data_IF_604908115192
#
_entry.id   IF_604908115192
#
_cell.length_a   1.000
_cell.length_b   1.000
_cell.length_c   1.000
_cell.angle_alpha   90.00
_cell.angle_beta   90.00
_cell.angle_gamma   90.00
#
_symmetry.space_group_name_H-M   'P 1'
#
loop_
_entity.id
_entity.type
_entity.pdbx_description
1 polymer ?
#
# COMPACT_ATOMS: atom_id res chain seq x y z
N UNK A 1 5.68 -12.84 -20.71
CA UNK A 1 4.70 -12.47 -20.70
C UNK A 1 4.32 -10.60 -20.38
N UNK A 2 4.03 -10.14 -21.06
CA UNK A 2 3.89 -8.12 -20.88
C UNK A 2 2.79 -8.40 -19.50
N UNK A 3 2.00 -9.15 -19.80
CA UNK A 3 0.93 -9.11 -18.95
C UNK A 3 1.38 -9.23 -17.47
N UNK A 4 2.18 -10.22 -17.34
CA UNK A 4 2.38 -10.57 -15.94
C UNK A 4 3.51 -9.50 -15.11
N UNK A 5 4.30 -9.19 -15.62
CA UNK A 5 5.08 -8.39 -15.23
C UNK A 5 4.10 -7.00 -15.10
N UNK A 6 3.50 -6.58 -15.47
CA UNK A 6 2.24 -5.55 -15.19
C UNK A 6 1.50 -5.95 -14.14
N UNK A 7 1.20 -7.06 -13.73
CA UNK A 7 0.27 -7.26 -12.98
C UNK A 7 1.19 -7.25 -11.62
N UNK A 8 2.38 -7.74 -11.36
CA UNK A 8 3.45 -7.59 -10.41
C UNK A 8 3.41 -6.60 -9.65
N UNK A 9 3.85 -5.62 -10.82
CA UNK A 9 4.16 -4.22 -10.65
C UNK A 9 2.22 -3.52 -10.04
N UNK A 10 1.90 -3.81 -10.60
CA UNK A 10 0.51 -2.78 -9.58
C UNK A 10 0.17 -3.73 -8.93
N UNK A 11 0.70 -5.11 -8.24
CA UNK A 11 0.19 -5.82 -6.87
C UNK A 11 1.21 -5.27 -5.66
N UNK A 12 1.96 -5.00 -6.52
CA UNK A 12 3.11 -4.60 -5.41
C UNK A 12 2.88 -3.27 -5.17
N UNK A 13 2.50 -2.34 -5.78
CA UNK A 13 2.22 -0.81 -5.53
C UNK A 13 0.66 -0.87 -4.71
N UNK A 14 -0.25 -1.94 -4.96
CA UNK A 14 -1.23 -1.91 -3.90
C UNK A 14 -1.42 -2.09 -2.73
N UNK A 15 -0.13 -3.06 -2.59
CA UNK A 15 0.13 -4.19 -1.65
C UNK A 15 0.89 -2.95 -0.63
N UNK A 16 1.93 -1.48 -0.84
CA UNK A 16 2.72 -0.91 -0.17
C UNK A 16 1.90 0.16 0.22
N UNK A 17 0.40 0.21 -1.15
CA UNK A 17 0.23 1.62 -0.61
C UNK A 17 -1.45 1.18 0.60
N UNK A 18 -1.52 -0.06 0.28
CA UNK A 18 -2.72 -0.38 1.77
C UNK A 18 -1.99 0.21 3.11
N UNK A 19 -0.70 -0.35 2.87
CA UNK A 19 0.18 -0.74 4.22
C UNK A 19 0.39 0.69 4.59
N UNK A 20 0.77 1.43 3.88
CA UNK A 20 1.28 3.14 4.11
C UNK A 20 -0.61 3.43 4.68
N UNK A 21 -1.63 3.38 4.08
CA UNK A 21 -2.34 3.76 4.53
C UNK A 21 -3.23 3.24 5.61
N UNK A 22 -2.83 2.18 5.85
CA UNK A 22 -2.79 1.49 7.36
C UNK A 22 -2.05 2.35 8.44
N UNK A 23 -1.10 2.76 8.21
CA UNK A 23 -0.10 3.43 9.24
C UNK A 23 -0.51 4.39 9.08
N UNK A 24 -1.00 5.13 8.51
CA UNK A 24 -1.59 6.53 8.80
C UNK A 24 -3.17 6.38 9.32
N UNK A 25 -3.51 5.49 9.12
CA UNK A 25 -4.88 5.28 9.99
C UNK A 25 -4.43 4.86 11.54
N UNK A 26 -3.58 4.71 11.49
CA UNK A 26 -3.38 3.68 12.85
C UNK A 26 -2.72 5.15 13.76
N UNK A 27 -1.77 5.69 13.10
CA UNK A 27 -1.13 7.16 13.34
C UNK A 27 -2.68 8.01 13.83
N UNK A 28 -3.46 8.30 13.43
CA UNK A 28 -4.48 9.11 13.21
C UNK A 28 -5.45 8.88 14.34
N UNK A 29 -5.27 7.70 14.64
CA UNK A 29 -6.35 6.87 15.97
C UNK A 29 -5.53 7.30 17.17
N UNK A 30 -4.06 6.74 16.89
CA UNK A 30 -3.30 6.89 18.07
C UNK A 30 -2.92 8.43 18.66
N UNK A 31 -3.31 9.79 17.61
CA UNK A 31 -3.27 10.56 18.36
C UNK A 31 -1.60 11.22 17.83
N UNK A 32 -1.18 10.69 16.76
CA UNK A 32 0.50 11.07 16.40
C UNK A 32 0.37 12.04 15.81
N UNK A 33 1.36 13.11 16.29
CA UNK A 33 0.90 14.44 15.71
C UNK A 33 2.71 14.87 15.78
#
# INVERSE_FOLDING_TARGET
>A
MAGSSKKVIYAALIGNALVAFTKFVAASITGSS
#
